data_IF_925598482974
#
_entry.id   IF_925598482974
#
_cell.length_a   1.000
_cell.length_b   1.000
_cell.length_c   1.000
_cell.angle_alpha   90.00
_cell.angle_beta   90.00
_cell.angle_gamma   90.00
#
_symmetry.space_group_name_H-M   'P 1'
#
loop_
_entity.id
_entity.type
_entity.pdbx_description
1 polymer ?
#
# COMPACT_ATOMS: atom_id res chain seq x y z
N UNK A 1 34.83 -4.95 9.41
CA UNK A 1 34.93 -3.79 8.37
C UNK A 1 33.77 -2.91 7.94
N UNK A 2 32.52 -3.39 7.13
CA UNK A 2 31.56 -2.75 7.63
C UNK A 2 30.47 -2.35 8.26
N UNK A 3 30.81 -3.97 9.36
CA UNK A 3 30.05 -3.34 10.40
C UNK A 3 30.70 -2.28 11.34
N UNK A 4 31.97 -2.76 11.19
CA UNK A 4 32.43 -1.55 12.10
C UNK A 4 32.20 -0.04 11.44
N UNK A 5 32.62 -0.10 10.68
CA UNK A 5 32.21 1.57 10.13
C UNK A 5 30.89 1.90 10.32
N UNK A 6 29.59 1.30 10.53
CA UNK A 6 28.75 1.51 11.03
C UNK A 6 28.11 1.90 12.21
N UNK A 7 29.13 1.37 13.13
CA UNK A 7 29.42 1.19 14.42
C UNK A 7 29.95 2.85 14.45
N UNK A 8 30.85 3.55 14.14
CA UNK A 8 32.04 4.38 13.82
C UNK A 8 30.79 5.62 13.79
N UNK A 9 30.26 5.72 12.49
CA UNK A 9 28.79 6.47 12.21
C UNK A 9 27.92 6.46 13.26
N UNK A 10 27.20 5.62 13.97
CA UNK A 10 26.31 5.52 15.66
C UNK A 10 27.09 6.46 16.50
N UNK A 11 28.36 6.10 16.46
CA UNK A 11 29.06 6.72 17.82
C UNK A 11 29.42 8.27 17.42
N UNK A 12 29.84 9.15 16.48
CA UNK A 12 30.37 10.27 16.31
C UNK A 12 28.60 10.72 15.94
N UNK A 13 27.28 10.52 15.72
CA UNK A 13 25.68 11.01 16.10
C UNK A 13 25.99 12.22 17.20
N UNK A 14 26.62 11.33 18.27
CA UNK A 14 26.12 12.48 19.82
C UNK A 14 27.33 13.33 19.18
N UNK A 15 28.41 13.40 18.34
CA UNK A 15 29.42 15.14 17.93
C UNK A 15 29.37 15.15 16.94
N UNK A 16 28.05 15.59 16.33
CA UNK A 16 28.06 16.03 14.63
C UNK A 16 28.72 15.47 13.60
N UNK A 17 28.92 14.29 13.80
CA UNK A 17 29.12 13.25 12.80
C UNK A 17 30.95 13.26 13.10
N UNK A 18 31.34 13.93 13.91
CA UNK A 18 33.12 14.38 13.93
C UNK A 18 33.29 13.20 15.44
N UNK A 19 34.13 12.10 15.09
CA UNK A 19 34.69 11.53 16.21
C UNK A 19 36.42 11.87 16.64
N UNK A 20 36.18 13.00 18.03
CA UNK A 20 37.23 13.22 18.47
C UNK A 20 38.19 12.83 19.06
N UNK A 21 39.49 13.25 18.92
CA UNK A 21 40.46 12.30 19.40
C UNK A 21 40.59 13.21 20.81
N UNK A 22 40.36 12.43 22.09
CA UNK A 22 39.95 13.10 23.60
C UNK A 22 41.81 12.93 23.68
N UNK A 23 42.79 12.02 23.34
CA UNK A 23 44.53 11.74 23.87
C UNK A 23 44.35 11.49 25.10
N UNK A 24 43.45 10.43 25.19
CA UNK A 24 43.61 8.89 26.55
C UNK A 24 44.72 8.45 26.30
N UNK A 25 44.46 7.86 24.65
CA UNK A 25 45.57 6.97 24.04
C UNK A 25 46.58 7.91 23.54
N UNK A 26 47.64 7.01 22.46
CA UNK A 26 49.14 7.69 21.66
C UNK A 26 47.23 7.55 20.33
N UNK A 27 46.56 6.82 19.69
CA UNK A 27 45.66 7.28 18.86
C UNK A 27 44.22 7.11 18.78
N UNK A 28 43.80 7.81 18.09
CA UNK A 28 42.22 8.06 17.53
C UNK A 28 41.63 6.62 17.55
N UNK A 29 42.75 5.78 16.81
CA UNK A 29 42.31 4.20 16.55
C UNK A 29 42.09 3.14 17.94
N UNK A 30 42.94 3.88 18.59
CA UNK A 30 43.25 3.14 20.38
C UNK A 30 41.85 3.13 20.96
N UNK A 31 41.89 4.11 21.32
CA UNK A 31 40.19 5.08 21.74
C UNK A 31 39.03 4.22 21.45
N UNK A 32 39.15 4.04 19.49
CA UNK A 32 37.94 3.57 19.59
C UNK A 32 37.89 1.96 19.34
N UNK A 33 39.25 1.69 19.45
CA UNK A 33 39.22 -0.24 19.41
C UNK A 33 39.06 -0.48 20.85
N UNK A 34 38.83 0.42 21.72
CA UNK A 34 38.28 0.07 23.45
C UNK A 34 36.79 0.51 23.37
N UNK A 35 36.65 1.57 22.79
CA UNK A 35 35.46 1.85 23.09
C UNK A 35 34.15 1.30 22.13
N UNK A 36 34.29 0.72 21.46
CA UNK A 36 33.76 -0.55 20.51
C UNK A 36 34.12 -1.95 20.44
N UNK A 37 34.89 -2.20 21.69
CA UNK A 37 35.38 -3.31 21.78
C UNK A 37 35.60 -4.57 20.36
N UNK A 38 36.64 -3.70 19.85
CA UNK A 38 37.39 -4.15 18.26
C UNK A 38 38.51 -4.14 18.68
N UNK A 39 39.38 -5.42 17.71
CA UNK A 39 40.49 -5.11 17.62
C UNK A 39 41.08 -3.86 16.99
N UNK A 40 42.68 -3.53 17.29
CA UNK A 40 43.04 -2.24 16.66
C UNK A 40 43.65 -2.59 15.33
N UNK A 41 43.80 -3.50 14.78
CA UNK A 41 44.16 -3.81 13.19
C UNK A 41 42.92 -3.29 12.87
N UNK A 42 41.83 -4.06 13.44
CA UNK A 42 40.08 -4.29 12.51
C UNK A 42 40.03 -2.87 12.05
N UNK A 43 39.80 -1.58 13.42
CA UNK A 43 39.69 -0.35 13.05
C UNK A 43 40.24 0.12 12.31
N UNK A 44 42.16 0.05 12.24
CA UNK A 44 42.85 0.44 11.67
C UNK A 44 43.04 0.55 9.95
N UNK A 45 42.66 -0.87 9.82
CA UNK A 45 41.95 -1.64 8.08
C UNK A 45 40.56 -0.91 7.79
N UNK A 46 39.90 -0.57 8.91
CA UNK A 46 38.66 0.15 8.35
C UNK A 46 38.88 1.53 8.14
N UNK A 47 39.31 2.44 9.22
CA UNK A 47 39.48 3.46 9.12
C UNK A 47 40.42 4.44 7.54
N UNK A 48 41.36 3.54 7.16
CA UNK A 48 42.66 3.22 6.40
C UNK A 48 41.69 3.05 5.08
N UNK A 49 40.45 2.26 5.05
CA UNK A 49 40.07 1.57 3.45
C UNK A 49 39.05 2.96 3.49
N UNK A 50 38.15 3.16 4.54
CA UNK A 50 37.09 4.26 4.42
C UNK A 50 37.72 5.64 4.40
N UNK A 51 38.97 5.97 4.71
CA UNK A 51 39.64 7.31 4.59
C UNK A 51 40.17 7.28 2.53
N UNK A 52 40.29 5.98 2.29
CA UNK A 52 40.76 6.10 0.96
C UNK A 52 39.95 6.01 0.04
N UNK A 53 38.68 5.98 0.25
CA UNK A 53 37.18 5.91 -0.70
C UNK A 53 36.29 7.73 -0.39
N UNK A 54 37.30 8.68 0.67
CA UNK A 54 36.68 9.62 1.34
C UNK A 54 35.35 9.91 2.21
N UNK A 55 35.24 9.20 2.65
CA UNK A 55 34.18 8.33 3.64
C UNK A 55 34.38 8.88 5.26
N UNK A 56 35.82 9.18 5.49
CA UNK A 56 36.27 9.74 6.53
C UNK A 56 37.22 10.66 5.78
N UNK A 57 37.31 11.65 7.12
CA UNK A 57 38.50 12.44 6.55
C UNK A 57 39.19 12.85 8.46
N UNK A 58 40.59 12.75 8.25
CA UNK A 58 41.25 12.83 9.30
C UNK A 58 41.75 14.29 9.40
N UNK A 59 41.26 15.29 10.47
CA UNK A 59 42.26 16.58 10.26
C UNK A 59 43.39 16.67 10.87
N UNK A 60 43.99 18.00 10.77
CA UNK A 60 45.32 17.58 11.48
C UNK A 60 45.64 17.61 12.52
N UNK A 61 44.64 17.54 13.40
CA UNK A 61 44.30 17.55 15.05
C UNK A 61 44.23 16.11 15.22
N UNK A 62 44.24 15.40 14.34
CA UNK A 62 43.91 13.24 14.86
C UNK A 62 42.06 13.21 14.78
N UNK A 63 41.24 14.09 14.57
CA UNK A 63 39.79 13.81 14.44
C UNK A 63 39.61 13.41 13.17
N UNK A 64 38.35 12.74 13.24
CA UNK A 64 37.65 12.09 12.11
C UNK A 64 36.08 12.35 11.74
N UNK A 65 35.98 13.01 10.89
CA UNK A 65 35.03 13.51 10.17
C UNK A 65 34.37 12.69 9.47
N UNK A 66 33.21 12.37 9.40
CA UNK A 66 32.12 11.19 8.80
C UNK A 66 31.24 11.86 7.76
N UNK A 67 31.79 12.16 6.40
CA UNK A 67 31.32 12.96 5.31
C UNK A 67 29.86 12.73 5.25
N UNK A 68 29.32 11.46 4.76
CA UNK A 68 28.14 10.72 4.71
C UNK A 68 26.93 10.77 5.77
N UNK A 69 27.99 10.76 6.92
CA UNK A 69 26.83 10.67 8.04
C UNK A 69 26.07 12.01 7.98
N UNK A 70 27.29 13.16 8.08
CA UNK A 70 27.20 14.11 8.42
C UNK A 70 25.87 14.82 7.04
N UNK A 71 26.03 14.40 6.31
CA UNK A 71 25.09 14.51 4.82
C UNK A 71 23.52 14.03 4.80
N UNK A 72 23.41 12.53 6.19
CA UNK A 72 22.54 11.89 6.49
C UNK A 72 21.68 12.71 7.17
N UNK A 73 22.40 12.82 8.32
CA UNK A 73 21.72 13.50 9.74
C UNK A 73 21.13 15.04 9.23
N UNK A 74 19.72 14.98 9.34
CA UNK A 74 18.75 15.89 9.18
C UNK A 74 18.30 15.91 7.77
N UNK A 75 18.91 14.86 6.75
CA UNK A 75 18.39 14.68 5.66
C UNK A 75 16.97 14.49 5.59
N UNK A 76 15.73 15.02 5.36
CA UNK A 76 14.58 14.18 5.29
C UNK A 76 13.84 14.93 3.79
N UNK A 77 13.01 13.97 3.50
CA UNK A 77 11.91 14.09 2.33
C UNK A 77 11.16 15.10 2.46
N UNK A 78 10.81 15.89 1.62
CA UNK A 78 9.69 16.92 1.22
C UNK A 78 8.14 16.16 2.15
N UNK A 79 8.21 15.17 1.69
CA UNK A 79 7.29 14.45 2.40
C UNK A 79 7.22 14.07 3.85
N UNK A 80 8.24 13.66 4.32
CA UNK A 80 8.94 13.59 5.46
C UNK A 80 8.18 14.80 6.46
N UNK A 81 9.10 15.96 5.67
CA UNK A 81 8.89 17.41 6.71
C UNK A 81 7.12 17.89 6.84
N UNK A 82 6.59 17.43 5.51
CA UNK A 82 5.50 17.80 5.59
C UNK A 82 4.58 16.94 6.20
N UNK A 83 5.03 15.62 6.92
CA UNK A 83 4.41 15.25 7.40
C UNK A 83 4.20 15.05 8.93
N UNK A 84 5.43 15.64 9.32
CA UNK A 84 6.12 16.04 10.60
C UNK A 84 4.92 17.54 11.09
N UNK A 85 5.02 18.44 10.31
CA UNK A 85 4.33 19.73 10.08
C UNK A 85 3.21 19.32 10.22
N UNK A 86 2.16 18.47 9.95
CA UNK A 86 0.74 18.05 9.64
C UNK A 86 0.20 17.59 11.53
N UNK A 87 1.86 16.70 11.60
CA UNK A 87 1.38 16.37 13.21
C UNK A 87 1.25 17.58 14.17
N UNK A 88 2.31 18.26 13.77
CA UNK A 88 2.36 19.28 14.89
C UNK A 88 1.80 20.47 14.74
N UNK A 89 0.89 20.63 13.90
CA UNK A 89 -0.42 21.37 13.71
C UNK A 89 -1.52 21.10 14.07
N UNK A 90 -1.84 19.26 13.62
CA UNK A 90 -2.71 18.58 14.35
C UNK A 90 -2.98 18.22 16.03
N UNK A 91 -1.59 18.47 16.90
CA UNK A 91 -1.25 18.64 17.57
C UNK A 91 -1.76 20.00 18.70
N UNK A 92 -1.33 20.71 18.00
CA UNK A 92 -1.68 22.94 17.90
C UNK A 92 -3.16 23.40 18.00
N UNK A 93 -4.25 22.19 17.59
CA UNK A 93 -5.46 22.34 16.99
C UNK A 93 -6.45 22.44 18.32
N UNK A 94 -7.22 23.37 18.68
CA UNK A 94 -8.65 22.81 19.32
C UNK A 94 -9.24 21.86 18.44
N UNK A 95 -9.86 20.60 18.80
CA UNK A 95 -10.70 20.49 17.86
C UNK A 95 -12.11 21.15 17.22
N UNK A 96 -11.73 21.82 16.59
CA UNK A 96 -12.69 22.27 15.29
C UNK A 96 -13.74 21.34 14.55
N UNK A 97 -14.85 21.01 14.26
CA UNK A 97 -15.27 20.72 13.38
C UNK A 97 -15.70 21.53 12.49
N UNK A 98 -15.31 21.37 10.92
CA UNK A 98 -15.75 21.71 9.71
C UNK A 98 -15.18 23.21 9.14
N UNK A 99 -13.76 22.51 8.38
CA UNK A 99 -13.39 23.97 7.48
C UNK A 99 -12.94 23.25 6.42
N UNK A 100 -13.25 23.00 5.09
CA UNK A 100 -13.36 22.66 3.82
C UNK A 100 -11.62 22.65 3.20
N UNK A 101 -11.66 21.76 2.51
CA UNK A 101 -10.71 21.62 1.54
C UNK A 101 -9.99 23.25 0.77
N UNK A 102 -8.91 23.04 0.93
CA UNK A 102 -7.87 23.89 -0.15
C UNK A 102 -6.66 23.51 -0.16
N UNK A 103 -6.39 22.76 -1.81
CA UNK A 103 -5.60 22.05 -1.84
C UNK A 103 -4.76 22.73 -3.06
N UNK A 104 -3.41 23.26 -3.02
CA UNK A 104 -2.11 23.88 -3.80
C UNK A 104 -1.21 23.36 -3.04
N UNK A 105 -0.29 22.78 -3.66
CA UNK A 105 1.06 22.94 -4.67
C UNK A 105 1.53 21.41 -4.86
N UNK A 106 2.17 20.53 -5.69
CA UNK A 106 2.57 19.96 -6.18
C UNK A 106 4.32 19.91 -6.07
N UNK A 107 5.35 19.03 -6.34
CA UNK A 107 5.72 17.65 -6.82
C UNK A 107 5.98 16.86 -6.40
N UNK A 108 6.39 15.78 -6.30
CA UNK A 108 6.96 14.67 -5.96
C UNK A 108 7.90 14.40 -4.27
N UNK A 109 7.53 13.37 -3.61
CA UNK A 109 7.97 11.99 -3.86
C UNK A 109 6.79 10.63 -3.20
N UNK A 110 6.47 10.27 -4.28
CA UNK A 110 6.15 8.63 -4.32
C UNK A 110 7.26 8.32 -4.65
N UNK A 111 8.55 7.64 -3.46
CA UNK A 111 9.12 6.25 -4.01
C UNK A 111 9.30 5.85 -2.56
N UNK A 112 8.89 5.84 -1.95
CA UNK A 112 8.75 4.47 -1.29
C UNK A 112 7.63 3.22 -1.58
N UNK A 113 7.98 2.40 -2.29
CA UNK A 113 7.14 1.28 -2.08
C UNK A 113 6.46 0.97 -0.57
N UNK A 114 5.46 1.55 -0.39
CA UNK A 114 4.39 0.80 0.68
C UNK A 114 4.17 -0.87 0.18
N UNK A 115 4.74 -1.87 0.32
CA UNK A 115 4.90 -2.95 0.11
C UNK A 115 4.72 -3.63 1.77
N UNK A 116 5.30 -2.95 2.61
CA UNK A 116 5.71 -3.53 4.13
C UNK A 116 4.59 -3.61 4.67
N UNK A 117 3.87 -2.65 5.39
CA UNK A 117 2.21 -2.60 6.07
C UNK A 117 1.08 -3.01 5.84
N UNK A 118 1.04 -3.39 4.19
CA UNK A 118 -0.37 -3.79 4.47
C UNK A 118 -0.30 -5.08 3.95
N UNK A 119 0.86 -5.82 3.50
CA UNK A 119 0.66 -7.33 3.26
C UNK A 119 0.55 -7.99 4.52
N UNK A 120 0.81 -7.44 6.12
CA UNK A 120 1.19 -8.13 6.79
C UNK A 120 -0.74 -8.22 7.59
N UNK A 121 -1.04 -7.56 7.48
CA UNK A 121 -2.89 -7.34 7.66
C UNK A 121 -3.80 -8.54 7.20
N UNK A 122 -3.02 -8.15 5.64
CA UNK A 122 -3.79 -8.91 4.55
C UNK A 122 -3.48 -10.45 4.88
N UNK A 123 -2.30 -10.65 5.49
CA UNK A 123 -1.91 -11.99 5.29
C UNK A 123 -2.95 -12.48 7.02
N UNK A 124 -3.34 -12.04 7.68
CA UNK A 124 -3.85 -12.21 8.51
C UNK A 124 -5.20 -12.35 9.00
N UNK A 125 -6.22 -11.92 7.99
CA UNK A 125 -7.34 -12.05 7.44
C UNK A 125 -7.51 -13.60 6.83
N UNK A 126 -6.20 -13.33 5.81
CA UNK A 126 -6.55 -14.78 4.74
C UNK A 126 -5.69 -15.86 6.00
N UNK A 127 -5.26 -16.22 6.83
CA UNK A 127 -5.20 -16.90 7.90
C UNK A 127 -6.19 -17.45 8.84
N UNK A 128 -6.98 -16.52 9.13
CA UNK A 128 -7.96 -16.65 9.65
C UNK A 128 -8.88 -17.39 8.98
N UNK A 129 -9.38 -16.85 7.88
CA UNK A 129 -10.26 -17.87 6.69
C UNK A 129 -9.36 -19.53 7.04
N UNK A 130 -8.18 -19.68 6.40
CA UNK A 130 -7.82 -21.04 6.39
C UNK A 130 -8.12 -21.91 7.85
N UNK A 131 -7.68 -20.73 8.67
CA UNK A 131 -7.47 -21.67 10.15
C UNK A 131 -8.70 -22.31 10.73
N UNK A 132 -10.07 -22.13 10.05
CA UNK A 132 -11.24 -21.70 10.31
C UNK A 132 -11.79 -23.23 9.97
N UNK A 133 -10.67 -24.52 9.24
CA UNK A 133 -10.72 -25.63 9.27
C UNK A 133 -11.98 -25.97 8.37
N UNK A 134 -12.51 -25.40 7.00
CA UNK A 134 -13.21 -25.99 5.94
C UNK A 134 -11.84 -26.63 4.76
N UNK A 135 -11.74 -27.58 4.86
CA UNK A 135 -10.69 -27.85 3.56
C UNK A 135 -11.46 -28.04 2.03
N UNK A 136 -12.43 -27.75 2.31
CA UNK A 136 -13.42 -28.11 0.99
C UNK A 136 -13.66 -26.32 0.53
N UNK A 137 -12.97 -25.54 -0.22
CA UNK A 137 -13.96 -23.96 -0.11
C UNK A 137 -14.77 -24.74 -2.14
N UNK A 138 -16.09 -24.87 -2.22
CA UNK A 138 -16.59 -25.30 -2.47
C UNK A 138 -17.05 -23.69 -3.81
N UNK A 139 -16.33 -23.76 -4.91
CA UNK A 139 -17.43 -22.55 -5.87
C UNK A 139 -18.61 -22.69 -6.12
N UNK A 140 -18.99 -21.50 -5.46
CA UNK A 140 -20.65 -21.21 -6.17
C UNK A 140 -20.48 -21.49 -7.94
N UNK A 141 -22.15 -22.31 -7.74
CA UNK A 141 -23.00 -23.23 -8.99
C UNK A 141 -23.01 -21.97 -9.61
N UNK A 142 -23.14 -21.02 -9.85
CA UNK A 142 -23.21 -20.02 -11.28
C UNK A 142 -21.94 -19.73 -11.57
N UNK A 143 -20.79 -20.12 -11.23
CA UNK A 143 -19.49 -20.23 -11.90
C UNK A 143 -18.77 -21.19 -13.16
N UNK A 144 -19.36 -20.45 -14.17
CA UNK A 144 -18.38 -21.35 -15.08
C UNK A 144 -17.28 -22.17 -15.43
N UNK A 145 -16.54 -22.83 -15.47
CA UNK A 145 -15.51 -24.05 -15.77
C UNK A 145 -14.29 -22.78 -15.99
N UNK A 146 -14.35 -22.52 -16.66
CA UNK A 146 -13.64 -21.40 -17.47
C UNK A 146 -13.26 -20.03 -16.59
N UNK A 147 -14.11 -19.58 -15.71
CA UNK A 147 -13.95 -18.70 -14.58
C UNK A 147 -13.03 -19.38 -13.86
N UNK A 148 -13.24 -20.48 -13.36
CA UNK A 148 -13.10 -21.26 -12.48
C UNK A 148 -10.64 -21.00 -12.75
N UNK A 149 -10.62 -21.71 -14.04
CA UNK A 149 -9.49 -21.57 -14.42
C UNK A 149 -8.80 -20.60 -14.65
N UNK A 150 -9.68 -18.80 -14.77
CA UNK A 150 -8.78 -17.98 -14.88
C UNK A 150 -8.69 -17.65 -13.19
N UNK A 151 -9.37 -17.88 -11.92
CA UNK A 151 -9.65 -17.71 -10.86
C UNK A 151 -8.18 -18.64 -9.78
N UNK A 152 -8.13 -19.60 -10.73
CA UNK A 152 -7.07 -20.68 -10.22
C UNK A 152 -5.48 -20.29 -10.91
N UNK A 153 -5.64 -19.74 -12.00
CA UNK A 153 -4.06 -19.30 -12.72
C UNK A 153 -3.05 -18.59 -11.93
N UNK A 154 -2.21 -19.04 -11.69
CA UNK A 154 -1.22 -17.90 -10.88
C UNK A 154 -1.05 -17.41 -9.40
N UNK A 155 -2.04 -18.00 -8.69
CA UNK A 155 -2.09 -17.87 -7.18
C UNK A 155 -3.21 -18.55 -6.56
N UNK A 156 -3.27 -19.23 -5.56
CA UNK A 156 -4.00 -20.02 -4.88
C UNK A 156 -4.84 -18.92 -3.86
N UNK A 157 -3.61 -18.49 -3.27
CA UNK A 157 -3.83 -17.78 -2.02
C UNK A 157 -5.22 -16.54 -2.14
N UNK A 158 -5.85 -16.37 -3.19
CA UNK A 158 -6.37 -14.72 -3.63
C UNK A 158 -7.84 -15.25 -4.37
N UNK A 159 -8.42 -16.57 -4.20
CA UNK A 159 -9.47 -17.26 -4.98
C UNK A 159 -10.73 -16.24 -4.43
N UNK A 160 -11.14 -16.11 -3.27
CA UNK A 160 -12.60 -15.33 -2.92
C UNK A 160 -12.12 -13.58 -2.89
N UNK A 161 -11.62 -13.14 -3.07
CA UNK A 161 -11.40 -11.94 -4.14
C UNK A 161 -11.32 -11.86 -4.95
N UNK A 162 -10.87 -12.63 -6.61
CA UNK A 162 -10.81 -12.96 -7.41
C UNK A 162 -12.02 -13.46 -7.92
N UNK A 163 -13.48 -13.88 -7.57
CA UNK A 163 -14.40 -14.61 -7.81
C UNK A 163 -15.45 -13.46 -8.10
N UNK A 164 -15.74 -12.15 -7.31
CA UNK A 164 -16.34 -11.60 -8.03
C UNK A 164 -15.82 -11.07 -9.09
N UNK A 165 -14.57 -10.46 -9.25
CA UNK A 165 -13.97 -9.29 -10.29
C UNK A 165 -13.96 -10.61 -11.58
N UNK A 166 -13.78 -11.73 -11.51
CA UNK A 166 -13.91 -13.17 -12.48
C UNK A 166 -15.98 -12.56 -12.95
N UNK A 167 -16.15 -12.50 -12.18
CA UNK A 167 -18.00 -12.70 -12.47
C UNK A 167 -18.15 -11.38 -13.35
N UNK A 168 -17.65 -10.60 -12.87
CA UNK A 168 -17.68 -8.47 -13.44
C UNK A 168 -17.27 -8.74 -14.84
N UNK A 169 -15.86 -9.60 -15.40
CA UNK A 169 -15.64 -9.31 -16.55
C UNK A 169 -16.11 -10.02 -17.52
N UNK A 170 -16.65 -11.44 -17.05
CA UNK A 170 -17.41 -12.32 -17.79
C UNK A 170 -18.95 -11.44 -17.70
N UNK A 171 -19.57 -11.13 -17.16
CA UNK A 171 -21.31 -10.71 -17.16
C UNK A 171 -20.82 -8.99 -18.44
N UNK A 172 -19.86 -8.53 -18.26
CA UNK A 172 -19.86 -6.86 -19.08
C UNK A 172 -18.69 -7.31 -20.20
N UNK A 173 -18.38 -8.62 -20.62
CA UNK A 173 -17.63 -8.66 -21.81
C UNK A 173 -16.23 -7.52 -21.33
N UNK A 174 -15.86 -7.37 -20.34
CA UNK A 174 -14.21 -6.79 -20.05
C UNK A 174 -13.45 -8.09 -19.33
N UNK A 175 -12.14 -7.15 -19.90
CA UNK A 175 -11.19 -8.22 -18.76
C UNK A 175 -10.32 -6.94 -18.10
N UNK A 176 -10.24 -6.60 -17.19
CA UNK A 176 -10.00 -6.30 -15.60
C UNK A 176 -8.92 -7.43 -15.41
N UNK A 177 -7.55 -7.00 -15.15
CA UNK A 177 -6.80 -7.61 -14.46
C UNK A 177 -6.74 -7.82 -12.76
N UNK A 178 -6.39 -8.83 -12.48
CA UNK A 178 -6.13 -9.27 -10.82
C UNK A 178 -5.13 -8.74 -10.38
N UNK A 179 -4.85 -6.95 -10.38
CA UNK A 179 -4.32 -6.59 -9.73
C UNK A 179 -4.42 -5.83 -8.49
N UNK A 180 -3.83 -5.45 -7.68
CA UNK A 180 -4.31 -4.65 -6.32
C UNK A 180 -5.48 -3.65 -6.54
N UNK A 181 -5.33 -2.72 -7.63
CA UNK A 181 -5.84 -1.67 -7.87
C UNK A 181 -7.28 -1.94 -7.81
N UNK A 182 -7.64 -3.62 -8.58
CA UNK A 182 -9.25 -3.70 -8.75
C UNK A 182 -9.73 -4.87 -7.69
N UNK A 183 -8.72 -5.11 -6.72
CA UNK A 183 -8.98 -6.10 -5.90
C UNK A 183 -9.07 -5.33 -4.04
N UNK A 184 -8.41 -4.57 -4.23
CA UNK A 184 -8.65 -3.68 -3.13
C UNK A 184 -10.32 -3.25 -2.74
N UNK A 185 -10.86 -3.00 -3.57
CA UNK A 185 -12.19 -2.09 -3.28
C UNK A 185 -13.12 -3.72 -3.09
N UNK A 186 -12.91 -4.64 -3.47
CA UNK A 186 -13.87 -6.16 -3.26
C UNK A 186 -13.05 -6.63 -1.72
N UNK A 187 -11.73 -6.55 -1.78
CA UNK A 187 -11.35 -6.93 -0.82
C UNK A 187 -12.00 -5.95 0.58
N UNK A 188 -11.69 -4.76 0.51
CA UNK A 188 -12.74 -4.12 1.67
C UNK A 188 -14.20 -4.32 2.09
N UNK A 189 -14.64 -5.01 0.96
CA UNK A 189 -16.38 -5.15 1.32
C UNK A 189 -16.47 -6.62 2.22
N UNK A 190 -15.31 -7.60 1.67
CA UNK A 190 -15.23 -8.47 2.58
C UNK A 190 -14.91 -7.91 4.09
N UNK A 191 -14.09 -7.46 4.01
CA UNK A 191 -14.19 -6.71 5.52
C UNK A 191 -14.85 -6.32 6.51
N UNK A 192 -15.82 -5.46 5.39
CA UNK A 192 -17.21 -4.93 5.78
C UNK A 192 -17.97 -6.34 6.28
N UNK A 193 -17.54 -7.55 5.67
CA UNK A 193 -18.97 -8.36 6.05
C UNK A 193 -19.77 -8.99 5.12
N UNK A 194 -19.62 -8.68 3.91
CA UNK A 194 -20.51 -9.16 2.29
C UNK A 194 -20.07 -9.97 1.64
N UNK A 195 -21.16 -10.93 1.76
CA UNK A 195 -20.64 -11.74 1.22
C UNK A 195 -20.69 -12.84 -0.76
N UNK A 196 -20.55 -13.73 -0.95
CA UNK A 196 -20.57 -13.43 -2.65
C UNK A 196 -21.30 -13.51 -3.43
N UNK A 197 -22.53 -13.72 -2.55
CA UNK A 197 -23.56 -13.36 -3.00
C UNK A 197 -24.34 -12.02 -3.26
N UNK A 198 -23.63 -11.41 -2.08
CA UNK A 198 -23.84 -9.63 -2.21
C UNK A 198 -23.07 -9.20 -3.68
N UNK A 199 -22.15 -9.79 -3.83
CA UNK A 199 -21.31 -9.12 -5.13
C UNK A 199 -21.87 -9.62 -6.06
N UNK A 200 -22.81 -10.60 -5.97
CA UNK A 200 -23.16 -10.82 -7.44
C UNK A 200 -24.30 -10.66 -7.60
N UNK A 201 -25.03 -10.00 -6.98
CA UNK A 201 -26.33 -9.26 -6.60
C UNK A 201 -26.07 -8.17 -7.32
N UNK A 202 -24.95 -6.99 -6.37
CA UNK A 202 -24.93 -5.93 -7.20
C UNK A 202 -24.65 -5.88 -8.92
N UNK A 203 -23.49 -6.98 -9.17
CA UNK A 203 -23.13 -6.74 -10.28
C UNK A 203 -24.07 -7.12 -11.30
N UNK A 204 -25.19 -8.08 -11.45
CA UNK A 204 -26.66 -8.11 -11.68
C UNK A 204 -27.27 -7.10 -12.04
N UNK A 205 -27.38 -5.97 -10.69
CA UNK A 205 -28.12 -5.07 -11.08
C UNK A 205 -27.78 -4.00 -11.88
N UNK A 206 -26.55 -3.52 -11.46
CA UNK A 206 -25.92 -2.56 -12.21
C UNK A 206 -25.33 -3.13 -13.62
N UNK A 207 -25.28 -4.20 -13.89
CA UNK A 207 -25.29 -4.84 -15.41
C UNK A 207 -26.40 -4.53 -15.85
N UNK A 208 -27.79 -5.30 -15.60
CA UNK A 208 -28.92 -4.68 -15.81
C UNK A 208 -29.49 -3.29 -16.59
N UNK A 209 -28.92 -2.35 -15.20
CA UNK A 209 -29.18 -1.61 -15.89
C UNK A 209 -28.09 0.03 -15.99
N UNK A 210 -27.14 -0.37 -16.64
CA UNK A 210 -25.76 0.42 -16.97
C UNK A 210 -25.33 -0.47 -18.49
N UNK A 211 -25.65 -1.43 -18.72
CA UNK A 211 -24.85 -2.47 -19.33
C UNK A 211 -25.46 -1.74 -21.07
N UNK A 212 -26.57 -1.73 -21.25
CA UNK A 212 -27.10 -0.97 -22.58
C UNK A 212 -27.40 0.46 -22.57
N UNK A 213 -26.92 0.92 -21.41
CA UNK A 213 -26.49 2.67 -21.52
C UNK A 213 -25.49 3.23 -22.17
N UNK A 214 -25.12 4.14 -22.98
CA UNK A 214 -23.90 4.65 -23.66
C UNK A 214 -23.20 5.35 -22.59
N UNK A 215 -24.17 5.79 -21.66
CA UNK A 215 -23.68 6.81 -21.09
C UNK A 215 -23.09 5.94 -19.69
N UNK A 216 -23.90 4.91 -19.26
CA UNK A 216 -23.11 4.72 -17.96
C UNK A 216 -22.70 3.00 -18.00
N UNK A 217 -22.49 2.36 -19.29
CA UNK A 217 -21.70 1.28 -19.16
C UNK A 217 -20.52 1.57 -19.07
N UNK A 218 -20.09 2.50 -19.42
CA UNK A 218 -18.23 2.90 -18.52
C UNK A 218 -17.86 2.79 -17.41
N UNK A 219 -18.84 2.70 -16.44
CA UNK A 219 -19.18 2.95 -14.92
C UNK A 219 -19.44 1.59 -13.89
N UNK A 220 -19.01 0.37 -15.22
CA UNK A 220 -19.28 -0.70 -15.02
C UNK A 220 -17.60 -1.51 -14.97
N UNK A 221 -16.87 -0.75 -13.41
CA UNK A 221 -15.74 -1.20 -13.28
C UNK A 221 -15.43 -1.40 -11.68
N UNK A 222 -14.71 -2.20 -11.17
CA UNK A 222 -14.38 -2.39 -10.01
C UNK A 222 -14.25 -0.92 -8.77
N UNK A 223 -14.02 -0.10 -9.20
CA UNK A 223 -13.77 0.69 -8.39
C UNK A 223 -15.08 1.63 -8.12
N UNK A 224 -15.96 1.19 -9.07
CA UNK A 224 -17.22 2.08 -9.23
C UNK A 224 -18.39 1.12 -8.29
N UNK A 225 -18.21 -0.49 -8.74
CA UNK A 225 -19.36 -1.69 -7.93
C UNK A 225 -19.11 -1.00 -6.66
N UNK A 226 -17.77 -1.19 -6.19
CA UNK A 226 -17.39 -1.94 -4.91
C UNK A 226 -16.60 -1.05 -4.72
N UNK A 227 -17.41 0.34 -4.62
CA UNK A 227 -16.67 1.71 -4.13
C UNK A 227 -17.88 2.28 -2.58
N UNK A 228 -17.75 2.92 -2.44
CA UNK A 228 -18.68 3.58 -1.10
C UNK A 228 -20.31 3.26 -1.51
N UNK A 229 -20.82 3.28 -2.39
CA UNK A 229 -21.95 3.05 -2.63
C UNK A 229 -22.22 1.76 -3.03
N UNK A 230 -21.46 0.49 -2.48
CA UNK A 230 -21.94 -0.96 -2.72
C UNK A 230 -23.06 -1.58 -2.10
N UNK A 231 -23.30 -0.73 -0.64
CA UNK A 231 -24.83 -0.99 -0.02
C UNK A 231 -26.13 -0.51 -0.51
N UNK A 232 -25.71 0.58 -0.96
CA UNK A 232 -26.36 1.10 -1.68
C UNK A 232 -26.69 1.01 -3.15
N UNK A 233 -26.45 -0.08 -3.79
CA UNK A 233 -26.02 -0.71 -4.59
C UNK A 233 -27.18 -2.16 -4.43
N UNK A 234 -26.54 -2.89 -3.77
CA UNK A 234 -26.93 -3.84 -2.99
C UNK A 234 -28.62 -3.75 -3.14
N UNK A 235 -29.00 -2.54 -2.30
CA UNK A 235 -30.37 -2.94 -2.16
C UNK A 235 -31.16 -1.82 -2.58
N UNK A 236 -30.72 -1.72 -3.80
CA UNK A 236 -31.54 -1.41 -5.35
C UNK A 236 -32.64 -2.53 -5.81
N UNK A 237 -33.81 -1.76 -5.48
CA UNK A 237 -34.57 -2.82 -6.48
C UNK A 237 -34.62 -2.60 -7.89
N UNK A 238 -34.56 -4.66 -8.52
CA UNK A 238 -34.29 -4.43 -10.02
C UNK A 238 -35.42 -3.94 -10.75
N UNK A 239 -35.17 -2.83 -11.56
CA UNK A 239 -36.17 -2.38 -12.53
C UNK A 239 -36.91 -3.45 -13.60
N UNK A 240 -37.69 -4.02 -13.24
CA UNK A 240 -38.63 -4.22 -14.05
C UNK A 240 -38.86 -3.44 -15.43
N UNK A 241 -38.14 -4.78 -16.32
CA UNK A 241 -38.01 -3.89 -18.17
C UNK A 241 -39.74 -3.99 -17.91
N UNK A 242 -40.79 -3.38 -17.59
CA UNK A 242 -41.65 -3.03 -18.99
C UNK A 242 -41.23 -3.51 -20.19
N UNK A 243 -41.31 -4.33 -20.90
CA UNK A 243 -41.72 -4.65 -22.33
C UNK A 243 -42.56 -3.98 -22.83
N UNK A 244 -41.97 -2.76 -23.75
CA UNK A 244 -43.20 -2.49 -24.62
C UNK A 244 -44.50 -3.38 -24.87
N UNK A 245 -45.36 -3.43 -24.98
CA UNK A 245 -46.05 -4.08 -25.72
C UNK A 245 -47.13 -2.51 -26.31
N UNK A 246 -47.10 -2.11 -27.56
CA UNK A 246 -47.59 -1.86 -28.16
C UNK A 246 -48.97 -2.32 -28.57
N UNK A 247 -50.20 -2.28 -27.59
CA UNK A 247 -51.43 -2.71 -27.70
C UNK A 247 -52.37 -1.01 -28.02
N UNK A 248 -52.19 -1.04 -29.46
CA UNK A 248 -52.87 -0.63 -30.46
C UNK A 248 -54.10 -1.45 -30.46
N UNK A 249 -54.78 -0.75 -29.39
CA UNK A 249 -56.30 -1.11 -29.84
C UNK A 249 -57.46 0.08 -30.41
N UNK A 250 -57.49 -0.17 -31.47
CA UNK A 250 -58.50 1.39 -31.94
C UNK A 250 -59.49 0.85 -30.99
N UNK A 251 -59.92 2.59 -30.65
CA UNK A 251 -61.03 2.37 -30.21
C UNK A 251 -62.71 2.35 -30.81
N UNK A 252 -62.88 1.36 -30.47
CA UNK A 252 -64.46 1.05 -30.78
C UNK A 252 -65.85 2.18 -31.13
N UNK A 253 -66.10 3.09 -31.83
CA UNK A 253 -67.39 3.79 -31.79
C UNK A 253 -68.21 3.41 -30.88
N UNK A 254 -68.75 4.15 -29.57
CA UNK A 254 -70.18 3.95 -29.03
C UNK A 254 -71.11 4.47 -30.42
#
# INVERSE_FOLDING_TARGET
MTVIYIRLMLESLEDDCILYYEGYFDSLVQELALKLDVSEDDINMTVAYFTKCGLIQIDDDGHATLSQAKAMVESETNWAKYKRDQRKNSQNLPKMENVQNKKTISNSCPTEIEIDKESDKDKELYKEYILSGKPDFTFPNWLTPRMIEEITKGHPEKYLIRIPLAYLNHTVGKNYKYLDKNLKPIMARFKEGYTLEDFKQVIDIKTAEWKDSPEFSKYLRPETLFGSKFDGYLNQKPKTIKGKSEDNFPDLPF
#
